data_IF_791996621360
#
_entry.id   IF_791996621360
#
_cell.length_a   1.000
_cell.length_b   1.000
_cell.length_c   1.000
_cell.angle_alpha   90.00
_cell.angle_beta   90.00
_cell.angle_gamma   90.00
#
_symmetry.space_group_name_H-M   'P 1'
#
loop_
_entity.id
_entity.type
_entity.pdbx_description
1 polymer ?
#
# COMPACT_ATOMS: atom_id res chain seq x y z
N UNK A 1 1.92 -13.63 -4.62
CA UNK A 1 1.10 -13.43 -3.21
C UNK A 1 0.73 -12.11 -3.65
N UNK A 2 -0.94 -11.82 -3.32
CA UNK A 2 -1.48 -10.61 -3.38
C UNK A 2 -1.91 -10.22 -1.56
N UNK A 3 -1.03 -9.15 -1.84
CA UNK A 3 -0.90 -8.32 -0.17
C UNK A 3 -2.21 -7.79 -0.29
N UNK A 4 -3.24 -7.56 0.44
CA UNK A 4 -4.58 -7.47 0.87
C UNK A 4 -4.28 -6.34 1.95
N UNK A 5 -5.06 -5.02 1.88
CA UNK A 5 -5.12 -3.99 2.40
C UNK A 5 -6.38 -4.22 3.65
N UNK A 6 -6.08 -4.63 5.12
CA UNK A 6 -6.84 -5.13 6.18
C UNK A 6 -7.67 -4.20 6.44
N UNK A 7 -6.90 -2.72 6.01
CA UNK A 7 -7.53 -1.37 6.90
C UNK A 7 -7.84 -0.03 5.53
N UNK A 8 -8.14 1.19 6.40
CA UNK A 8 -8.17 2.35 5.70
C UNK A 8 -9.40 2.04 4.66
N UNK A 9 -9.76 3.10 3.83
CA UNK A 9 -10.68 3.05 2.84
C UNK A 9 -11.04 2.16 1.65
N UNK A 10 -9.95 1.40 1.23
CA UNK A 10 -9.72 0.13 0.32
C UNK A 10 -9.50 -1.12 0.78
N UNK A 11 -9.97 -1.09 2.29
CA UNK A 11 -9.79 -2.86 3.24
C UNK A 11 -10.80 -3.61 2.32
N UNK A 12 -9.68 -5.12 1.92
CA UNK A 12 -10.22 -6.03 1.40
C UNK A 12 -10.05 -6.29 0.00
N UNK A 13 -9.43 -4.91 -0.37
CA UNK A 13 -8.48 -4.89 -1.79
C UNK A 13 -7.21 -5.45 -1.82
N UNK A 14 -6.52 -5.42 -2.94
CA UNK A 14 -4.84 -5.75 -3.01
C UNK A 14 -4.25 -4.37 -3.04
N UNK A 15 -3.42 -4.15 -2.83
CA UNK A 15 -2.03 -2.79 -2.81
C UNK A 15 -1.95 -2.83 -4.39
N UNK A 16 -2.24 -3.64 -4.65
CA UNK A 16 -1.73 -3.80 -6.33
C UNK A 16 -2.73 -3.04 -6.80
N UNK A 17 -4.34 -3.72 -6.94
CA UNK A 17 -5.79 -3.13 -7.60
C UNK A 17 -5.78 -1.21 -7.22
N UNK A 18 -5.40 -1.48 -6.17
CA UNK A 18 -5.10 0.20 -5.39
C UNK A 18 -4.18 1.10 -5.91
N UNK A 19 -3.24 0.64 -5.95
CA UNK A 19 -1.73 1.26 -6.94
C UNK A 19 -2.29 1.62 -8.37
N UNK A 20 -2.95 0.62 -9.05
CA UNK A 20 -3.82 1.18 -10.29
C UNK A 20 -5.17 1.69 -10.35
N UNK A 21 -5.34 1.92 -9.30
CA UNK A 21 -6.77 2.43 -9.43
C UNK A 21 -6.80 3.80 -8.83
N UNK A 22 -5.69 4.17 -7.76
CA UNK A 22 -5.32 5.09 -7.12
C UNK A 22 -4.11 5.19 -6.61
N UNK A 23 -3.09 6.10 -7.33
CA UNK A 23 -1.56 6.05 -6.78
C UNK A 23 -1.50 6.61 -6.01
N UNK A 24 -2.43 8.06 -5.75
CA UNK A 24 -2.19 9.38 -4.66
C UNK A 24 -2.89 8.74 -3.38
N UNK A 25 -3.40 7.54 -2.92
CA UNK A 25 -3.93 6.76 -2.00
C UNK A 25 -2.53 6.24 -1.70
N UNK A 26 -1.69 5.38 -2.57
CA UNK A 26 -0.61 4.78 -2.41
C UNK A 26 0.25 5.41 -2.06
N UNK A 27 0.50 6.59 -1.98
CA UNK A 27 1.73 7.45 -2.46
C UNK A 27 1.49 7.91 -0.78
N UNK A 28 0.16 8.69 -0.50
CA UNK A 28 0.03 8.99 1.07
C UNK A 28 -0.03 8.34 1.86
N UNK A 29 -0.09 6.89 1.52
CA UNK A 29 0.43 5.46 2.62
C UNK A 29 1.58 5.43 2.57
N UNK A 30 2.87 5.09 1.61
CA UNK A 30 3.89 5.44 2.05
C UNK A 30 4.56 6.52 2.66
N UNK A 31 3.73 7.68 2.45
CA UNK A 31 4.59 9.01 3.16
C UNK A 31 3.80 8.63 4.77
N UNK A 32 2.67 8.09 5.35
CA UNK A 32 2.40 7.95 6.69
C UNK A 32 2.87 7.06 7.37
N UNK A 33 4.17 6.21 7.11
CA UNK A 33 4.65 4.73 7.69
C UNK A 33 3.81 4.54 8.80
N UNK A 34 3.10 3.89 8.05
CA UNK A 34 1.58 3.25 9.04
C UNK A 34 2.58 1.70 9.09
N UNK A 35 3.04 1.63 7.88
CA UNK A 35 3.39 0.08 8.15
C UNK A 35 5.45 -0.03 8.47
N UNK A 36 5.30 -0.79 9.39
CA UNK A 36 6.55 -1.11 9.62
C UNK A 36 7.24 -1.61 8.44
N UNK A 37 8.76 -1.64 8.23
CA UNK A 37 9.36 -1.37 7.46
C UNK A 37 9.97 -3.57 6.36
N UNK A 38 9.14 -4.20 7.66
CA UNK A 38 8.99 -5.44 7.49
C UNK A 38 7.71 -5.86 6.64
N UNK A 39 6.55 -5.11 7.36
CA UNK A 39 5.27 -5.27 5.83
C UNK A 39 5.94 -5.51 5.00
N UNK A 40 5.03 -6.52 4.43
CA UNK A 40 4.78 -6.66 2.94
C UNK A 40 4.18 -5.28 2.11
N UNK A 41 3.31 -4.44 2.33
CA UNK A 41 2.45 -3.27 1.64
C UNK A 41 3.91 -1.91 2.14
N UNK A 42 4.48 -1.97 2.61
CA UNK A 42 5.61 -0.86 3.18
C UNK A 42 6.96 -1.15 2.04
N UNK A 43 6.94 -2.76 1.89
CA UNK A 43 8.11 -2.95 1.01
C UNK A 43 7.32 -3.12 -0.45
N UNK A 44 6.35 -3.60 -1.01
CA UNK A 44 5.95 -2.77 -2.42
C UNK A 44 5.39 -1.52 -2.39
N UNK A 45 5.15 -0.70 -1.58
CA UNK A 45 5.16 0.67 -1.49
C UNK A 45 6.21 1.44 -1.37
N UNK A 46 7.37 1.47 -0.91
CA UNK A 46 8.54 1.98 -1.13
C UNK A 46 9.28 1.60 -2.49
N UNK A 47 9.19 0.06 -2.74
CA UNK A 47 9.77 -0.20 -4.16
C UNK A 47 8.56 0.15 -5.08
N UNK A 48 7.99 0.87 -5.30
CA UNK A 48 6.78 1.30 -6.40
C UNK A 48 7.61 3.10 -6.29
N UNK A 49 7.60 3.41 -5.13
CA UNK A 49 7.63 5.77 -5.06
C UNK A 49 9.04 5.66 -4.44
N UNK A 50 10.19 4.76 -4.21
CA UNK A 50 11.16 5.36 -4.18
C UNK A 50 12.53 5.10 -5.40
#
# INVERSE_FOLDING_TARGET
>A
MSVILEFGRYSGRSIRSVYNYDRAYCRWLASKNIFSEDSPIGKYLQLKFG
#
